data_IF_623579434081
#
_entry.id   IF_623579434081
#
_cell.length_a   1.000
_cell.length_b   1.000
_cell.length_c   1.000
_cell.angle_alpha   90.00
_cell.angle_beta   90.00
_cell.angle_gamma   90.00
#
_symmetry.space_group_name_H-M   'P 1'
#
loop_
_entity.id
_entity.type
_entity.pdbx_description
1 polymer ?
#
# COMPACT_ATOMS: atom_id res chain seq x y z
N UNK A 1 -5.04 -19.52 2.99
CA UNK A 1 -3.89 -18.37 2.13
C UNK A 1 -4.28 -17.29 2.71
N UNK A 2 -3.13 -16.27 2.45
CA UNK A 2 -2.87 -14.74 2.97
C UNK A 2 -3.10 -13.67 1.85
N UNK A 3 -3.70 -12.50 1.74
CA UNK A 3 -3.62 -11.35 0.87
C UNK A 3 -2.31 -10.83 0.47
N UNK A 4 -1.73 -10.58 -0.56
CA UNK A 4 -0.68 -9.67 -0.49
C UNK A 4 -0.66 -8.75 -2.09
N UNK A 5 -0.53 -7.77 -2.09
CA UNK A 5 -0.42 -7.07 -3.18
C UNK A 5 1.86 -6.83 -3.80
N UNK A 6 1.94 -7.40 -5.06
CA UNK A 6 3.20 -7.65 -5.38
C UNK A 6 2.76 -8.19 -6.65
N UNK A 7 3.89 -7.03 -7.53
CA UNK A 7 3.77 -7.09 -8.97
C UNK A 7 4.16 -8.02 -10.17
N UNK A 8 4.82 -8.89 -9.04
CA UNK A 8 5.18 -10.26 -9.77
C UNK A 8 4.15 -10.98 -9.74
N UNK A 9 3.31 -10.87 -8.35
CA UNK A 9 1.77 -11.73 -8.24
C UNK A 9 0.70 -10.99 -8.56
N UNK A 10 0.51 -10.68 -9.87
CA UNK A 10 -0.65 -9.38 -10.07
C UNK A 10 -2.07 -10.08 -9.39
N UNK A 11 -2.77 -11.65 -9.70
CA UNK A 11 -3.46 -12.18 -9.18
C UNK A 11 -3.66 -12.98 -7.58
N UNK A 12 -3.53 -12.24 -6.68
CA UNK A 12 -3.66 -12.82 -5.14
C UNK A 12 -4.59 -13.76 -5.31
N UNK A 13 -4.33 -15.07 -4.52
CA UNK A 13 -4.67 -16.72 -4.45
C UNK A 13 -5.84 -16.44 -3.66
N UNK A 14 -6.45 -15.07 -2.85
CA UNK A 14 -7.29 -14.42 -2.29
C UNK A 14 -8.14 -13.29 -2.67
N UNK A 15 -9.05 -12.84 -2.84
CA UNK A 15 -9.39 -11.54 -2.96
C UNK A 15 -9.09 -11.18 -1.23
N UNK A 16 -9.11 -9.53 -1.39
CA UNK A 16 -8.48 -8.79 -0.31
C UNK A 16 -9.65 -8.57 0.60
N UNK A 17 -11.55 -8.55 0.43
CA UNK A 17 -12.24 -8.33 0.93
C UNK A 17 -12.91 -10.13 0.97
N UNK A 18 -12.86 -10.80 2.49
CA UNK A 18 -13.36 -11.80 2.60
C UNK A 18 -14.69 -11.98 2.79
N UNK A 19 -14.98 -10.84 3.72
CA UNK A 19 -16.48 -11.05 4.22
C UNK A 19 -17.49 -9.66 3.40
N UNK A 20 -18.32 -10.04 2.70
CA UNK A 20 -19.16 -9.41 1.43
C UNK A 20 -20.10 -8.87 2.57
N UNK A 21 -20.37 -7.32 2.53
CA UNK A 21 -21.35 -6.25 3.36
C UNK A 21 -23.06 -7.13 2.23
N UNK A 22 -24.28 -6.89 2.61
CA UNK A 22 -25.52 -7.42 2.00
C UNK A 22 -25.42 -6.03 0.68
N UNK A 23 -24.81 -5.08 0.64
CA UNK A 23 -24.60 -4.42 -0.32
C UNK A 23 -23.51 -5.15 -1.66
N UNK A 24 -22.50 -5.28 -1.02
CA UNK A 24 -21.09 -5.90 -1.62
C UNK A 24 -21.59 -7.57 -2.48
N UNK A 25 -22.49 -7.93 -1.52
CA UNK A 25 -23.14 -9.53 -2.40
C UNK A 25 -23.92 -9.25 -3.61
N UNK A 26 -25.24 -8.21 -3.27
CA UNK A 26 -26.26 -8.05 -4.27
C UNK A 26 -24.88 -7.08 -5.77
N UNK A 27 -23.91 -6.30 -5.42
CA UNK A 27 -23.41 -5.80 -6.34
C UNK A 27 -22.14 -6.85 -6.94
N UNK A 28 -21.89 -8.17 -6.60
CA UNK A 28 -21.15 -9.22 -6.71
C UNK A 28 -22.33 -10.35 -7.39
N UNK A 29 -23.82 -10.37 -7.16
CA UNK A 29 -24.61 -10.47 -8.23
C UNK A 29 -24.87 -9.79 -9.58
N UNK A 30 -24.50 -8.70 -9.60
CA UNK A 30 -25.00 -7.69 -10.25
C UNK A 30 -24.02 -7.91 -11.51
N UNK A 31 -22.62 -8.17 -10.69
CA UNK A 31 -21.25 -8.66 -12.08
C UNK A 31 -21.44 -9.96 -12.78
N UNK A 32 -22.15 -11.00 -12.41
CA UNK A 32 -22.04 -11.93 -13.20
C UNK A 32 -22.65 -11.28 -14.52
N UNK A 33 -23.65 -9.95 -14.49
CA UNK A 33 -24.66 -9.93 -15.60
C UNK A 33 -23.70 -8.59 -16.80
N UNK A 34 -24.28 -8.25 -17.88
CA UNK A 34 -23.33 -7.06 -18.83
C UNK A 34 -23.22 -6.14 -17.63
N UNK A 35 -21.33 -5.92 -17.74
CA UNK A 35 -20.90 -4.72 -17.21
C UNK A 35 -21.06 -3.28 -18.14
N UNK A 36 -21.70 -3.25 -18.94
CA UNK A 36 -22.32 -1.77 -19.77
C UNK A 36 -23.09 -1.14 -18.86
N UNK A 37 -23.85 -2.29 -17.84
CA UNK A 37 -24.94 -1.73 -16.88
C UNK A 37 -24.16 -1.34 -15.48
N UNK A 38 -22.86 -1.44 -15.42
CA UNK A 38 -22.20 -1.02 -14.50
C UNK A 38 -21.81 0.32 -14.42
N UNK A 39 -22.44 1.25 -13.32
CA UNK A 39 -21.60 2.42 -12.89
C UNK A 39 -19.96 2.34 -12.74
N UNK A 40 -19.46 3.67 -12.70
CA UNK A 40 -18.07 3.86 -12.80
C UNK A 40 -17.61 3.63 -11.19
N UNK A 41 -18.71 3.82 -10.34
CA UNK A 41 -18.32 3.44 -8.98
C UNK A 41 -18.07 2.00 -8.35
N UNK A 42 -19.31 1.59 -9.03
CA UNK A 42 -19.57 -0.23 -8.96
C UNK A 42 -18.55 -0.82 -9.67
N UNK A 43 -17.70 -0.55 -10.61
CA UNK A 43 -16.41 -0.86 -11.45
C UNK A 43 -15.28 -0.55 -10.33
N UNK A 44 -15.09 0.42 -9.71
CA UNK A 44 -14.18 0.63 -8.74
C UNK A 44 -14.28 0.23 -7.36
N UNK A 45 -15.61 -0.62 -6.94
CA UNK A 45 -15.67 -1.15 -5.64
C UNK A 45 -15.70 -2.74 -6.14
N UNK A 46 -15.90 -3.35 -7.65
CA UNK A 46 -15.70 -4.28 -7.56
C UNK A 46 -14.08 -4.67 -7.94
N UNK A 47 -13.26 -3.31 -8.00
CA UNK A 47 -12.26 -3.53 -7.84
C UNK A 47 -11.15 -3.52 -6.16
N UNK A 48 -11.90 -2.81 -5.89
CA UNK A 48 -11.53 -2.51 -4.40
C UNK A 48 -11.75 -4.05 -3.08
N UNK A 49 -13.01 -4.78 -3.79
CA UNK A 49 -13.20 -5.83 -3.29
C UNK A 49 -12.25 -6.91 -3.60
N UNK A 50 -11.75 -6.59 -4.54
CA UNK A 50 -10.57 -8.11 -5.17
C UNK A 50 -9.46 -7.42 -4.51
N UNK A 51 -8.78 -6.32 -5.24
CA UNK A 51 -7.69 -5.71 -4.34
C UNK A 51 -7.62 -4.50 -3.79
N UNK A 52 -6.56 -4.44 -3.07
CA UNK A 52 -6.50 -3.60 -1.40
C UNK A 52 -5.78 -1.83 -2.43
N UNK A 53 -4.95 -2.61 -3.06
CA UNK A 53 -4.08 -1.19 -3.74
C UNK A 53 -3.95 -1.51 -5.59
N UNK A 54 -4.51 -0.14 -6.13
CA UNK A 54 -4.16 -0.07 -7.54
C UNK A 54 -1.91 0.02 -7.96
N UNK A 55 -1.94 -0.68 -8.85
CA UNK A 55 -0.49 -0.72 -9.12
C UNK A 55 0.38 0.89 -9.39
N UNK A 56 -0.68 1.86 -9.30
CA UNK A 56 -0.14 3.20 -9.25
C UNK A 56 0.07 3.25 -7.71
N UNK A 57 -0.70 2.91 -6.71
CA UNK A 57 -0.32 3.07 -5.38
C UNK A 57 0.53 2.14 -4.70
N UNK A 58 0.82 0.69 -5.54
CA UNK A 58 2.04 0.29 -4.75
C UNK A 58 3.13 0.44 -5.38
N UNK A 59 2.69 1.41 -6.68
CA UNK A 59 4.39 1.67 -7.13
C UNK A 59 4.88 3.62 -6.66
N UNK A 60 3.87 3.54 -5.50
CA UNK A 60 4.19 5.43 -5.37
C UNK A 60 5.30 5.02 -3.84
N UNK A 61 6.84 5.83 -4.80
CA UNK A 61 7.62 6.00 -4.28
C UNK A 61 7.24 6.51 -2.63
N UNK A 62 8.01 6.55 -1.72
CA UNK A 62 8.22 6.87 -0.46
C UNK A 62 9.27 8.20 -0.09
N UNK A 63 9.39 9.19 0.49
CA UNK A 63 10.44 10.19 1.13
C UNK A 63 11.23 9.62 2.54
N UNK A 64 10.83 8.62 2.35
CA UNK A 64 11.55 7.64 4.03
C UNK A 64 13.01 7.98 4.00
N UNK A 65 13.63 8.22 2.33
CA UNK A 65 15.20 8.54 2.31
C UNK A 65 15.76 9.64 2.85
N UNK A 66 14.90 10.59 3.16
CA UNK A 66 14.98 11.79 3.53
C UNK A 66 15.36 11.59 4.90
N UNK A 67 14.38 11.22 5.56
CA UNK A 67 14.21 10.69 6.86
C UNK A 67 15.69 10.04 7.56
N UNK A 68 16.13 8.87 6.78
CA UNK A 68 16.99 8.23 6.81
C UNK A 68 18.73 8.92 6.77
N UNK A 69 18.29 9.65 5.46
CA UNK A 69 19.56 10.80 5.63
C UNK A 69 19.85 11.91 6.89
N UNK A 70 18.43 12.40 7.07
CA UNK A 70 18.44 12.99 8.60
C UNK A 70 19.01 12.34 10.02
N UNK A 71 18.52 11.30 9.84
CA UNK A 71 19.02 10.15 11.37
C UNK A 71 20.19 9.99 11.49
N UNK A 72 21.17 9.77 9.81
CA UNK A 72 22.21 9.76 9.74
C UNK A 72 23.65 10.89 10.17
N UNK A 73 22.68 11.77 9.20
CA UNK A 73 23.55 13.08 9.56
C UNK A 73 23.60 13.67 11.01
N UNK A 74 22.58 13.28 11.50
CA UNK A 74 22.41 13.81 13.42
C UNK A 74 23.06 12.68 14.05
N UNK A 75 23.43 11.70 14.12
CA UNK A 75 24.59 10.90 14.54
C UNK A 75 25.83 11.18 14.34
N UNK A 76 25.92 11.16 12.88
CA UNK A 76 27.91 11.81 12.86
C UNK A 76 27.97 12.78 13.45
N UNK A 77 26.83 13.90 13.16
CA UNK A 77 27.26 15.57 13.73
C UNK A 77 27.54 15.02 15.64
N UNK A 78 26.55 14.37 15.65
CA UNK A 78 26.23 14.22 17.60
C UNK A 78 27.85 13.40 17.98
N UNK A 79 28.22 12.20 17.05
CA UNK A 79 29.63 11.24 17.94
C UNK A 79 30.66 12.27 17.46
N UNK A 80 30.43 13.36 16.31
CA UNK A 80 31.43 14.10 16.19
C UNK A 80 31.53 15.22 17.40
N UNK A 81 30.97 15.80 17.75
CA UNK A 81 30.94 16.43 19.05
C UNK A 81 31.16 16.06 20.13
N UNK A 82 31.22 14.44 20.23
CA UNK A 82 31.39 13.52 21.54
C UNK A 82 33.02 13.69 21.21
N UNK A 83 33.46 13.17 20.46
CA UNK A 83 34.61 13.25 20.22
C UNK A 83 35.77 14.64 20.39
N UNK A 84 34.91 15.75 19.83
CA UNK A 84 35.92 17.16 19.75
C UNK A 84 35.74 17.21 21.92
N UNK A 85 34.73 16.88 22.45
CA UNK A 85 34.49 17.47 23.80
C UNK A 85 35.75 16.22 24.43
N UNK A 86 35.81 15.04 24.38
CA UNK A 86 36.75 13.97 25.07
C UNK A 86 38.33 14.59 23.82
N UNK A 87 38.79 14.76 23.29
CA UNK A 87 39.81 15.67 22.97
C UNK A 87 40.57 16.84 23.76
N UNK A 88 39.45 17.46 24.40
CA UNK A 88 39.73 18.73 24.66
C UNK A 88 39.61 18.59 26.39
N UNK A 89 39.16 18.00 26.90
CA UNK A 89 38.94 17.30 28.25
C UNK A 89 39.58 16.24 28.69
#
# INVERSE_FOLDING_TARGET
PAYVNRRDVPLPEVAFVRDLSAQQKALKEKEKASWSALSVDEKVELYRIKFSETYAEMNKGTNEWKTILGGVFLFLGFTGVILIWQKHF
#
